data_IF_322917088625
#
_entry.id   IF_322917088625
#
_cell.length_a   1.000
_cell.length_b   1.000
_cell.length_c   1.000
_cell.angle_alpha   90.00
_cell.angle_beta   90.00
_cell.angle_gamma   90.00
#
_symmetry.space_group_name_H-M   'P 1'
#
loop_
_entity.id
_entity.type
_entity.pdbx_description
1 polymer ?
#
# COMPACT_ATOMS: atom_id res chain seq x y z
N UNK A 1 25.40 26.75 -8.47
CA UNK A 1 26.51 26.10 -8.36
C UNK A 1 26.95 26.36 -9.65
N UNK A 2 27.98 26.03 -10.32
CA UNK A 2 28.63 26.23 -11.44
C UNK A 2 29.11 25.05 -12.01
N UNK A 3 28.92 24.31 -12.31
CA UNK A 3 29.20 22.92 -13.42
C UNK A 3 30.41 22.63 -14.47
N UNK A 4 31.35 22.49 -14.24
CA UNK A 4 32.56 22.71 -15.24
C UNK A 4 32.65 21.46 -16.19
N UNK A 5 31.58 21.47 -16.96
CA UNK A 5 31.53 19.89 -17.64
C UNK A 5 32.24 19.97 -18.79
N UNK A 6 33.07 18.92 -18.99
CA UNK A 6 33.45 18.27 -20.63
C UNK A 6 33.13 17.45 -21.37
N UNK A 7 32.73 17.55 -22.60
CA UNK A 7 31.92 16.87 -23.19
C UNK A 7 33.01 15.66 -24.12
N UNK A 8 32.82 14.56 -23.73
CA UNK A 8 34.25 13.88 -24.04
C UNK A 8 33.79 13.08 -25.00
N UNK A 9 31.57 12.81 -25.65
CA UNK A 9 32.00 12.01 -26.71
C UNK A 9 30.47 12.25 -26.50
N UNK A 10 29.88 12.51 -28.07
CA UNK A 10 28.33 12.34 -28.41
C UNK A 10 28.11 11.09 -29.07
N UNK A 11 26.52 10.55 -28.31
CA UNK A 11 26.36 9.55 -29.19
C UNK A 11 24.96 9.84 -29.30
N UNK A 12 24.19 9.01 -30.47
CA UNK A 12 23.34 8.99 -30.85
C UNK A 12 22.33 7.52 -30.39
N UNK A 13 21.19 7.14 -29.54
CA UNK A 13 20.36 6.64 -29.44
C UNK A 13 20.24 5.75 -30.67
N UNK A 14 20.26 4.42 -30.96
CA UNK A 14 19.80 3.52 -32.22
C UNK A 14 19.07 3.11 -31.76
N UNK A 15 17.38 2.82 -31.16
CA UNK A 15 16.37 1.78 -31.08
C UNK A 15 16.79 0.16 -32.08
N UNK A 16 16.95 -0.51 -31.01
CA UNK A 16 16.77 -1.60 -32.20
C UNK A 16 14.80 -2.16 -32.59
N UNK A 17 15.17 -3.04 -33.64
CA UNK A 17 13.77 -3.10 -34.16
C UNK A 17 13.49 -3.95 -33.14
N UNK A 18 11.42 -4.06 -32.99
CA UNK A 18 10.84 -4.62 -32.15
C UNK A 18 10.35 -6.09 -33.30
N UNK A 19 11.60 -6.79 -32.75
CA UNK A 19 11.15 -8.56 -33.27
C UNK A 19 11.63 -9.42 -31.73
N UNK A 20 11.23 -10.45 -32.67
CA UNK A 20 11.74 -11.92 -31.52
C UNK A 20 12.66 -12.04 -30.48
N UNK A 21 14.24 -11.23 -31.31
CA UNK A 21 15.87 -11.01 -31.16
C UNK A 21 15.59 -10.04 -29.77
N UNK A 22 15.18 -9.24 -30.07
CA UNK A 22 14.70 -7.97 -29.08
C UNK A 22 14.09 -8.52 -28.01
N UNK A 23 13.02 -9.73 -27.94
CA UNK A 23 12.37 -9.80 -26.93
C UNK A 23 13.17 -10.99 -25.79
N UNK A 24 13.67 -11.67 -26.52
CA UNK A 24 14.93 -12.64 -26.03
C UNK A 24 16.33 -11.81 -25.21
N UNK A 25 16.76 -10.68 -26.18
CA UNK A 25 17.73 -9.94 -25.37
C UNK A 25 16.95 -9.65 -23.75
N UNK A 26 15.87 -9.13 -23.29
CA UNK A 26 15.14 -8.48 -22.79
C UNK A 26 14.63 -8.84 -21.26
N UNK A 27 14.36 -10.37 -22.12
CA UNK A 27 13.20 -11.12 -21.16
C UNK A 27 13.38 -12.41 -21.40
N UNK A 28 12.37 -13.09 -20.27
CA UNK A 28 12.71 -14.37 -20.27
C UNK A 28 11.74 -15.42 -21.51
N UNK A 29 11.13 -14.12 -22.40
CA UNK A 29 10.34 -14.67 -23.63
C UNK A 29 10.77 -15.03 -24.90
N UNK A 30 10.22 -16.26 -25.78
CA UNK A 30 10.91 -16.34 -27.23
C UNK A 30 10.78 -15.37 -28.18
N UNK A 31 9.25 -14.90 -28.11
CA UNK A 31 9.21 -14.24 -29.00
C UNK A 31 8.73 -12.41 -28.61
N UNK A 32 8.23 -11.85 -29.13
CA UNK A 32 7.43 -10.41 -29.20
C UNK A 32 6.40 -10.50 -28.82
N UNK A 33 5.41 -11.12 -29.68
CA UNK A 33 4.29 -11.88 -29.00
C UNK A 33 3.93 -11.86 -27.74
N UNK A 34 4.91 -13.12 -27.32
CA UNK A 34 4.53 -13.30 -25.33
C UNK A 34 4.85 -12.18 -24.73
N UNK A 35 5.66 -11.82 -24.84
CA UNK A 35 6.44 -10.39 -24.16
C UNK A 35 5.29 -9.44 -24.18
N UNK A 36 4.43 -9.07 -25.52
CA UNK A 36 3.44 -8.29 -25.49
C UNK A 36 2.22 -8.93 -24.46
N UNK A 37 1.53 -9.72 -24.75
CA UNK A 37 0.62 -10.18 -24.15
C UNK A 37 0.98 -10.34 -22.12
N UNK A 38 2.32 -10.82 -21.55
CA UNK A 38 2.74 -10.56 -20.50
C UNK A 38 2.23 -8.84 -19.73
N UNK A 39 3.02 -7.93 -20.96
CA UNK A 39 2.90 -6.68 -20.35
C UNK A 39 1.89 -6.02 -20.80
N UNK A 40 0.61 -6.84 -21.35
CA UNK A 40 -0.54 -6.56 -21.62
C UNK A 40 -1.68 -7.04 -20.16
N UNK A 41 -1.28 -8.51 -20.03
CA UNK A 41 -1.48 -8.91 -18.31
C UNK A 41 -1.14 -8.17 -17.29
N UNK A 42 0.04 -7.79 -17.65
CA UNK A 42 0.78 -7.00 -16.21
C UNK A 42 -0.38 -5.63 -15.92
N UNK A 43 -0.41 -5.36 -17.07
CA UNK A 43 -0.76 -3.61 -17.16
C UNK A 43 -1.92 -3.65 -17.17
N UNK A 44 -3.44 -4.76 -17.70
CA UNK A 44 -4.71 -5.20 -16.80
C UNK A 44 -4.78 -5.52 -15.87
N UNK A 45 -3.79 -6.17 -15.02
CA UNK A 45 -3.69 -6.92 -13.35
C UNK A 45 -3.57 -5.34 -12.25
N UNK A 46 -2.76 -4.53 -12.91
CA UNK A 46 -2.78 -3.39 -12.07
C UNK A 46 -3.84 -2.42 -12.20
N UNK A 47 -4.09 -2.15 -13.88
CA UNK A 47 -5.43 -1.42 -13.85
C UNK A 47 -6.60 -1.83 -12.99
N UNK A 48 -6.75 -3.31 -12.60
CA UNK A 48 -7.89 -3.43 -11.93
C UNK A 48 -7.53 -3.19 -10.39
N UNK A 49 -6.40 -3.38 -10.21
CA UNK A 49 -6.27 -3.54 -8.65
C UNK A 49 -6.33 -1.65 -8.61
N UNK A 50 -5.96 -0.57 -9.26
CA UNK A 50 -6.17 0.67 -9.11
C UNK A 50 -7.62 1.14 -8.95
N UNK A 51 -8.10 0.13 -9.58
CA UNK A 51 -9.85 0.65 -9.83
C UNK A 51 -10.29 0.00 -8.62
N UNK A 52 -9.89 -1.33 -8.07
CA UNK A 52 -10.72 -1.48 -6.98
C UNK A 52 -10.29 -0.64 -5.81
N UNK A 53 -9.16 -0.64 -5.99
CA UNK A 53 -8.60 0.44 -4.89
C UNK A 53 -9.04 1.66 -4.74
N UNK A 54 -9.41 2.44 -5.70
CA UNK A 54 -10.55 3.56 -5.94
C UNK A 54 -11.43 3.49 -5.45
N UNK A 55 -12.10 2.67 -5.86
CA UNK A 55 -13.85 2.39 -5.18
C UNK A 55 -13.54 2.30 -3.70
N UNK A 56 -12.63 1.43 -3.03
CA UNK A 56 -12.58 1.32 -2.05
C UNK A 56 -12.33 2.52 -1.05
N UNK A 57 -10.99 3.38 -1.73
CA UNK A 57 -11.11 4.47 -0.90
C UNK A 57 -12.53 5.65 -1.23
N UNK A 58 -13.04 5.66 -2.37
CA UNK A 58 -14.37 6.18 -2.79
C UNK A 58 -15.59 5.85 -1.54
N UNK A 59 -15.38 4.27 -1.36
CA UNK A 59 -16.28 3.88 -0.49
C UNK A 59 -16.17 4.27 1.04
N UNK A 60 -15.16 4.33 1.55
CA UNK A 60 -14.65 4.32 2.38
C UNK A 60 -15.15 5.98 3.05
N UNK A 61 -14.51 6.87 1.95
CA UNK A 61 -15.18 8.23 1.87
C UNK A 61 -15.86 8.66 2.21
N UNK A 62 -16.84 8.16 1.41
CA UNK A 62 -18.26 8.78 1.49
C UNK A 62 -18.65 8.15 2.82
N UNK A 63 -18.67 7.08 3.36
CA UNK A 63 -18.95 6.42 4.49
C UNK A 63 -18.90 7.34 5.91
N UNK A 64 -17.46 7.95 5.41
CA UNK A 64 -17.16 8.48 6.15
C UNK A 64 -17.45 10.16 6.28
N UNK A 65 -18.25 10.74 5.21
CA UNK A 65 -18.27 12.20 5.26
C UNK A 65 -19.14 12.70 6.18
N UNK A 66 -20.32 12.21 6.28
CA UNK A 66 -21.44 12.55 7.56
C UNK A 66 -21.20 12.07 8.81
N UNK A 67 -20.22 11.38 9.24
CA UNK A 67 -19.77 10.75 10.32
C UNK A 67 -18.93 11.99 11.04
N UNK A 68 -19.53 12.59 12.60
CA UNK A 68 -18.80 13.23 13.28
C UNK A 68 -18.26 12.68 14.49
N UNK A 69 -16.96 12.35 14.22
CA UNK A 69 -16.12 12.01 15.40
C UNK A 69 -15.16 13.17 15.78
N UNK A 70 -15.22 13.23 17.14
CA UNK A 70 -14.18 13.59 18.03
C UNK A 70 -13.01 12.76 18.13
N UNK A 71 -11.26 12.93 17.69
CA UNK A 71 -10.67 12.46 17.61
C UNK A 71 -9.51 13.69 18.21
N UNK A 72 -8.95 12.57 19.47
CA UNK A 72 -7.84 12.77 20.57
C UNK A 72 -6.75 13.08 19.82
N UNK A 73 -6.09 13.81 20.06
CA UNK A 73 -4.45 14.46 19.38
C UNK A 73 -3.47 13.38 19.22
N UNK A 74 -3.49 12.54 20.83
CA UNK A 74 -2.84 11.50 20.57
C UNK A 74 -2.93 10.42 19.71
N UNK A 75 -4.23 10.00 19.44
CA UNK A 75 -4.56 9.16 18.40
C UNK A 75 -3.98 9.75 16.99
N UNK A 76 -3.94 10.90 16.43
CA UNK A 76 -3.09 11.75 15.71
C UNK A 76 -2.40 11.39 15.02
N UNK A 77 -1.28 11.70 16.95
CA UNK A 77 -0.34 11.96 16.84
C UNK A 77 0.29 10.46 16.56
N UNK A 78 -0.19 9.34 17.01
CA UNK A 78 0.41 7.80 17.04
C UNK A 78 0.39 7.45 15.12
N UNK A 79 -0.78 8.06 14.55
CA UNK A 79 -0.97 7.85 13.37
C UNK A 79 0.09 8.42 12.38
N UNK A 80 0.60 9.73 12.73
CA UNK A 80 1.59 10.35 11.96
C UNK A 80 2.88 9.56 11.99
N UNK A 81 2.95 9.16 13.72
CA UNK A 81 4.23 8.18 13.58
C UNK A 81 4.45 6.69 13.17
N UNK A 82 3.48 6.37 12.87
CA UNK A 82 3.28 5.16 12.25
C UNK A 82 3.38 5.27 10.53
N UNK A 83 3.09 6.72 9.75
CA UNK A 83 3.03 7.46 8.67
C UNK A 83 4.43 7.31 8.52
N UNK A 84 5.22 7.76 9.30
CA UNK A 84 6.69 8.38 9.26
C UNK A 84 7.89 7.25 8.96
N UNK A 85 7.21 5.93 9.86
CA UNK A 85 7.86 4.48 10.13
C UNK A 85 7.91 4.33 9.00
N UNK A 86 6.62 3.52 8.42
CA UNK A 86 6.55 3.88 7.08
C UNK A 86 7.50 4.11 5.97
N UNK A 87 7.35 5.54 5.94
CA UNK A 87 8.52 6.13 5.07
C UNK A 87 9.51 6.05 5.13
N UNK A 88 10.15 5.42 6.64
CA UNK A 88 11.88 5.57 7.08
C UNK A 88 11.85 4.35 6.38
N UNK A 89 11.06 3.31 6.58
CA UNK A 89 11.56 1.53 6.05
C UNK A 89 11.02 1.70 4.16
N UNK A 90 10.52 2.54 4.03
CA UNK A 90 10.50 2.71 2.03
C UNK A 90 12.08 3.42 1.77
N UNK A 91 12.49 4.33 2.98
CA UNK A 91 13.29 5.11 2.56
C UNK A 91 14.81 4.23 2.21
N UNK A 92 14.54 3.57 3.45
CA UNK A 92 15.79 2.18 4.28
C UNK A 92 15.72 1.15 2.92
N UNK A 93 14.99 1.01 2.14
CA UNK A 93 15.22 -0.03 1.09
C UNK A 93 16.01 0.32 -0.28
N UNK A 94 15.86 1.74 0.21
CA UNK A 94 16.14 2.87 -1.35
C UNK A 94 17.99 3.18 -0.81
N UNK A 95 18.40 2.14 0.50
CA UNK A 95 19.36 2.98 0.79
C UNK A 95 19.76 4.65 1.66
N UNK A 96 18.44 4.97 1.66
CA UNK A 96 18.20 6.43 2.39
C UNK A 96 17.76 6.54 3.91
N UNK A 97 17.82 6.99 4.54
CA UNK A 97 17.45 7.28 5.91
C UNK A 97 16.47 8.38 5.60
N UNK A 98 15.32 8.35 6.50
CA UNK A 98 14.42 9.84 7.07
C UNK A 98 15.86 11.23 7.37
N UNK A 99 15.96 10.95 8.18
CA UNK A 99 17.40 12.12 8.83
C UNK A 99 17.86 12.99 7.47
N UNK A 100 18.57 12.02 6.52
CA UNK A 100 19.14 12.47 5.44
C UNK A 100 18.40 12.90 4.54
N UNK A 101 17.10 12.26 4.34
CA UNK A 101 15.83 12.91 3.60
C UNK A 101 15.84 14.26 3.60
N UNK A 102 15.26 14.46 5.03
CA UNK A 102 15.30 15.73 5.75
C UNK A 102 15.94 17.01 5.29
N UNK A 103 17.19 16.71 5.78
CA UNK A 103 18.56 17.30 4.89
C UNK A 103 18.62 17.65 3.89
N UNK A 104 18.32 16.30 2.32
CA UNK A 104 18.21 17.29 1.04
C UNK A 104 17.13 17.95 0.52
N UNK A 105 15.91 17.46 1.98
CA UNK A 105 14.44 18.31 1.19
C UNK A 105 14.30 19.68 1.49
N UNK A 106 15.65 19.79 2.76
CA UNK A 106 15.72 21.50 3.53
C UNK A 106 14.02 21.46 4.59
N UNK A 107 13.63 20.26 5.05
CA UNK A 107 12.55 20.02 5.69
C UNK A 107 13.20 19.72 6.88
N UNK A 108 12.49 19.93 8.04
CA UNK A 108 11.94 19.66 9.73
C UNK A 108 11.28 18.54 9.92
N UNK A 109 11.44 17.94 11.09
CA UNK A 109 10.53 16.64 11.57
C UNK A 109 9.56 17.24 11.94
N UNK A 110 9.01 18.82 12.25
CA UNK A 110 7.64 19.13 12.13
C UNK A 110 6.89 19.63 11.04
N UNK A 111 7.89 20.09 10.05
CA UNK A 111 7.25 20.29 8.77
C UNK A 111 6.87 18.95 8.05
N UNK A 112 7.27 18.15 8.04
CA UNK A 112 6.81 16.73 8.03
C UNK A 112 5.59 16.48 8.50
N UNK A 113 5.82 16.38 10.01
CA UNK A 113 4.64 15.82 10.37
C UNK A 113 3.00 17.17 10.92
N UNK A 114 3.58 18.00 10.44
CA UNK A 114 2.75 19.52 10.05
C UNK A 114 1.75 18.71 8.58
N UNK A 115 2.44 18.73 7.83
CA UNK A 115 2.14 18.19 6.48
C UNK A 115 1.35 16.84 6.10
N UNK A 116 1.59 15.70 7.14
CA UNK A 116 0.85 14.48 7.58
C UNK A 116 -0.38 14.71 8.52
N UNK A 117 -0.76 15.88 8.94
CA UNK A 117 -1.54 16.07 10.21
C UNK A 117 -2.84 15.76 9.66
N UNK A 118 -3.29 16.48 8.21
CA UNK A 118 -4.71 16.00 7.91
C UNK A 118 -4.98 15.13 7.56
N UNK A 119 -3.80 14.33 7.15
CA UNK A 119 -4.07 12.81 6.40
C UNK A 119 -4.04 11.84 7.58
N UNK A 120 -3.52 11.90 8.39
CA UNK A 120 -3.30 11.47 9.45
C UNK A 120 -4.92 11.81 10.23
N UNK A 121 -5.16 12.74 10.18
CA UNK A 121 -6.88 12.96 10.68
C UNK A 121 -7.79 12.32 10.31
N UNK A 122 -7.47 12.46 8.92
CA UNK A 122 -8.67 11.23 7.79
C UNK A 122 -8.18 10.26 7.61
N UNK A 123 -7.21 9.43 8.07
CA UNK A 123 -7.05 7.95 8.52
C UNK A 123 -8.04 7.70 9.60
N UNK A 124 -7.68 8.11 10.72
CA UNK A 124 -7.75 8.17 11.87
C UNK A 124 -9.84 8.04 12.58
N UNK A 125 -9.65 9.13 11.43
CA UNK A 125 -11.68 9.45 11.34
C UNK A 125 -11.92 8.10 10.24
N UNK A 126 -11.75 7.72 9.16
CA UNK A 126 -12.25 6.72 8.45
C UNK A 126 -11.82 5.15 9.26
N UNK A 127 -10.92 4.72 10.05
CA UNK A 127 -10.71 3.62 10.65
C UNK A 127 -11.70 3.78 12.00
N UNK A 128 -12.24 4.88 12.89
CA UNK A 128 -13.12 4.73 13.82
C UNK A 128 -14.34 4.44 13.23
N UNK A 129 -14.99 4.74 11.99
CA UNK A 129 -16.14 5.48 11.19
C UNK A 129 -16.06 3.59 10.80
N UNK A 130 -14.66 2.96 10.32
CA UNK A 130 -14.88 1.34 9.79
C UNK A 130 -15.14 0.32 10.87
N UNK A 131 -14.73 0.83 12.14
CA UNK A 131 -14.82 -0.15 13.37
C UNK A 131 -16.17 0.05 13.79
N UNK A 132 -16.78 1.29 14.01
CA UNK A 132 -18.23 1.71 14.52
C UNK A 132 -19.42 0.96 13.57
N UNK A 133 -19.06 0.87 12.05
CA UNK A 133 -20.03 -0.05 11.15
C UNK A 133 -19.24 -1.25 11.10
N UNK A 134 -18.55 -2.13 11.59
CA UNK A 134 -18.23 -3.17 11.93
C UNK A 134 -19.03 -3.32 12.61
N UNK A 135 -19.18 -2.85 14.37
CA UNK A 135 -20.14 -3.30 15.27
C UNK A 135 -20.93 -3.29 15.56
N UNK A 136 -21.86 -1.74 14.00
CA UNK A 136 -23.22 -1.81 14.08
C UNK A 136 -24.17 -2.95 13.39
N UNK A 137 -23.07 -3.16 12.41
CA UNK A 137 -23.52 -4.49 11.45
C UNK A 137 -23.24 -6.25 12.00
N UNK A 138 -22.35 -6.17 13.28
CA UNK A 138 -21.82 -7.36 13.55
C UNK A 138 -21.12 -8.12 12.61
N UNK A 139 -20.23 -7.61 12.07
CA UNK A 139 -19.11 -8.33 11.48
C UNK A 139 -18.11 -8.68 12.74
N UNK A 140 -18.34 -10.11 12.79
CA UNK A 140 -17.10 -10.86 13.11
C UNK A 140 -15.84 -11.70 12.16
N UNK A 141 -15.05 -11.94 12.70
CA UNK A 141 -13.88 -11.93 12.27
C UNK A 141 -14.01 -13.57 12.47
N UNK A 142 -14.19 -14.70 11.80
CA UNK A 142 -14.30 -16.20 11.84
C UNK A 142 -12.94 -16.72 11.71
N UNK A 143 -12.80 -18.13 12.00
CA UNK A 143 -11.54 -18.45 12.13
C UNK A 143 -11.12 -18.96 10.75
N UNK A 144 -12.19 -19.63 9.75
CA UNK A 144 -11.55 -19.43 8.40
C UNK A 144 -11.61 -18.05 7.86
N UNK A 145 -11.62 -16.91 8.33
CA UNK A 145 -11.00 -15.72 8.02
C UNK A 145 -9.50 -15.37 8.25
N UNK A 146 -9.20 -16.13 9.23
CA UNK A 146 -7.77 -16.08 9.84
C UNK A 146 -7.16 -16.93 8.98
N UNK A 147 -7.54 -18.12 8.80
CA UNK A 147 -6.72 -19.35 8.10
C UNK A 147 -7.17 -19.04 6.78
N UNK A 148 -7.54 -18.13 6.03
CA UNK A 148 -7.46 -17.32 4.95
C UNK A 148 -6.00 -16.41 4.74
N UNK A 149 -6.04 -15.43 5.62
CA UNK A 149 -5.08 -14.78 6.03
C UNK A 149 -3.69 -14.89 6.38
N UNK A 150 -3.44 -16.14 7.15
CA UNK A 150 -2.50 -17.01 7.15
C UNK A 150 -2.24 -17.48 5.57
N UNK A 151 -2.74 -18.38 4.85
CA UNK A 151 -2.34 -18.76 3.56
C UNK A 151 -2.09 -17.62 2.42
N UNK A 152 -2.28 -16.32 2.92
CA UNK A 152 -2.56 -15.19 1.63
C UNK A 152 -0.62 -15.03 2.67
N UNK A 153 -0.17 -14.46 4.15
CA UNK A 153 0.63 -14.33 4.39
C UNK A 153 2.29 -15.39 4.07
N UNK A 154 1.62 -16.76 4.14
CA UNK A 154 2.65 -17.81 3.64
C UNK A 154 2.97 -17.86 2.19
N UNK A 155 1.96 -17.26 1.27
CA UNK A 155 2.26 -17.20 0.11
C UNK A 155 2.99 -16.35 -0.37
N UNK A 156 3.06 -14.97 0.43
CA UNK A 156 3.73 -13.85 0.32
C UNK A 156 4.96 -13.57 0.30
N UNK A 157 5.21 -14.20 1.95
CA UNK A 157 6.49 -14.25 2.68
C UNK A 157 7.01 -15.89 1.98
N UNK A 158 6.51 -16.64 1.25
CA UNK A 158 7.32 -18.18 1.08
C UNK A 158 7.33 -19.06 2.07
N UNK A 159 6.20 -19.31 3.18
CA UNK A 159 6.69 -19.46 4.33
C UNK A 159 5.68 -20.84 4.02
N UNK A 160 5.64 -22.04 5.28
CA UNK A 160 4.98 -22.81 5.38
C UNK A 160 3.56 -21.76 6.73
N UNK A 161 2.26 -22.14 6.65
CA UNK A 161 1.38 -21.35 6.93
C UNK A 161 1.10 -21.35 8.73
N UNK A 162 2.07 -22.82 8.97
CA UNK A 162 1.95 -22.94 10.90
C UNK A 162 3.85 -22.17 11.15
N UNK A 163 4.22 -21.97 10.37
CA UNK A 163 5.37 -21.04 10.65
C UNK A 163 5.07 -20.10 10.44
N UNK A 164 4.63 -19.03 9.99
CA UNK A 164 3.47 -17.95 9.93
C UNK A 164 2.62 -17.73 11.12
N UNK A 165 1.84 -19.01 11.38
CA UNK A 165 0.77 -18.47 12.56
C UNK A 165 1.57 -18.83 13.71
N UNK A 166 2.67 -19.23 13.99
CA UNK A 166 3.32 -19.38 15.36
C UNK A 166 4.01 -18.20 15.72
N UNK A 167 4.91 -17.41 14.36
CA UNK A 167 5.01 -16.46 14.63
C UNK A 167 4.73 -15.71 15.28
N UNK A 168 3.10 -15.24 14.32
CA UNK A 168 2.61 -14.21 14.54
C UNK A 168 1.35 -14.71 15.51
N UNK A 169 1.61 -15.70 16.86
CA UNK A 169 1.16 -15.93 18.01
C UNK A 169 1.98 -15.60 19.22
N UNK A 170 3.52 -16.21 18.68
CA UNK A 170 3.96 -15.64 19.63
C UNK A 170 4.57 -14.45 20.00
N UNK A 171 4.41 -13.32 18.51
CA UNK A 171 4.20 -12.09 18.17
C UNK A 171 3.01 -11.22 19.48
N UNK A 172 2.10 -11.94 19.59
CA UNK A 172 0.94 -11.40 20.27
C UNK A 172 0.27 -10.63 18.72
N UNK A 173 0.54 -10.71 17.46
CA UNK A 173 0.09 -10.17 16.81
C UNK A 173 -1.21 -10.54 15.73
N UNK A 174 -1.93 -11.58 16.22
CA UNK A 174 -3.59 -12.28 16.24
C UNK A 174 -4.36 -11.50 16.43
N UNK A 175 -4.11 -10.39 17.57
CA UNK A 175 -5.40 -9.65 17.62
C UNK A 175 -5.43 -8.32 16.40
N UNK A 176 -4.24 -7.87 15.99
CA UNK A 176 -4.35 -6.61 15.17
C UNK A 176 -4.58 -7.70 13.61
N UNK A 177 -4.04 -8.70 13.48
CA UNK A 177 -4.86 -9.23 12.17
C UNK A 177 -6.26 -9.74 12.29
N UNK A 178 -7.00 -9.77 13.44
CA UNK A 178 -8.28 -9.75 13.32
C UNK A 178 -8.99 -8.39 13.42
N UNK A 179 -8.17 -7.44 14.00
CA UNK A 179 -8.24 -6.02 13.34
C UNK A 179 -8.57 -5.69 12.07
N UNK A 180 -7.54 -6.10 11.57
CA UNK A 180 -7.87 -5.74 10.60
C UNK A 180 -8.72 -6.39 8.89
N UNK A 181 -8.43 -7.86 9.22
CA UNK A 181 -9.57 -8.62 8.65
C UNK A 181 -11.26 -8.37 8.95
N UNK A 182 -11.42 -7.52 10.18
CA UNK A 182 -12.61 -6.69 10.67
C UNK A 182 -13.12 -5.79 9.51
N UNK A 183 -11.44 -5.01 9.58
CA UNK A 183 -11.62 -3.52 8.79
C UNK A 183 -12.19 -3.88 7.38
N UNK A 184 -11.43 -4.86 6.89
CA UNK A 184 -11.49 -5.46 5.21
C UNK A 184 -13.06 -6.11 4.85
N UNK A 185 -13.42 -6.51 6.21
CA UNK A 185 -15.03 -6.92 5.83
C UNK A 185 -15.60 -5.88 6.13
N UNK A 186 -15.60 -4.97 6.93
CA UNK A 186 -16.39 -3.62 7.16
C UNK A 186 -16.51 -2.43 5.76
N UNK A 187 -14.96 -2.90 4.83
CA UNK A 187 -15.13 -2.34 3.35
C UNK A 187 -15.85 -2.87 2.51
N UNK A 188 -15.28 -4.39 2.51
CA UNK A 188 -15.86 -5.09 1.31
C UNK A 188 -17.59 -5.14 2.03
N UNK A 189 -18.24 -4.82 2.95
CA UNK A 189 -19.52 -4.79 3.27
C UNK A 189 -20.30 -3.46 2.59
N UNK A 190 -19.42 -2.59 2.68
CA UNK A 190 -20.06 -0.85 2.20
C UNK A 190 -19.94 -0.86 0.71
N UNK A 191 -18.71 -1.69 0.47
CA UNK A 191 -19.13 -1.75 -1.82
C UNK A 191 -19.97 -2.10 -1.82
N UNK A 192 -20.31 -4.02 -1.07
CA UNK A 192 -21.38 -4.81 -1.54
C UNK A 192 -22.80 -4.07 -1.75
N UNK A 193 -22.73 -3.10 -0.45
CA UNK A 193 -24.28 -1.96 -0.66
C UNK A 193 -24.05 -0.89 -1.16
N UNK A 194 -22.94 -0.01 -1.75
CA UNK A 194 -22.90 0.74 -2.47
C UNK A 194 -23.53 1.29 -3.41
N UNK A 195 -24.14 2.28 -3.76
CA UNK A 195 -24.53 1.80 -5.29
C UNK A 195 -23.64 2.91 -6.11
N UNK A 196 -22.68 1.90 -6.82
CA UNK A 196 -21.82 2.44 -7.86
C UNK A 196 -22.00 2.57 -9.24
N UNK A 197 -21.57 4.02 -9.63
CA UNK A 197 -22.20 4.72 -10.72
C UNK A 197 -20.78 4.52 -11.11
#
# INVERSE_FOLDING_TARGET
ATFDVTVKEIKRKKLAELDDEFAKDISEFETLQELKNDIENKLKKRKEENAQNHLREQAIAKASENAQVDIPQAMIDTQIDDILQNFDLRLRSQGLSLEKFLQYSQQTQESIREQYQEDAKKAVKNQLVLEAIAKAEGIEVEEEDLEKEFERLAEMYNQKKEEIKEILTQQGQIDAIKHSIRIDKAVDFIIANAKIN
#
